data_IF_466148479958
#
_entry.id   IF_466148479958
#
_cell.length_a   1.000
_cell.length_b   1.000
_cell.length_c   1.000
_cell.angle_alpha   90.00
_cell.angle_beta   90.00
_cell.angle_gamma   90.00
#
_symmetry.space_group_name_H-M   'P 1'
#
loop_
_entity.id
_entity.type
_entity.pdbx_description
1 polymer ?
#
# COMPACT_ATOMS: atom_id res chain seq x y z
N UNK A 1 -19.11 -2.48 -4.97
CA UNK A 1 -19.01 -2.19 -5.94
C UNK A 1 -17.57 -0.47 -6.08
N UNK A 2 -17.10 -0.64 -7.07
CA UNK A 2 -16.49 0.73 -6.94
C UNK A 2 -16.84 1.56 -8.10
N UNK A 3 -16.81 2.54 -8.10
CA UNK A 3 -17.16 3.99 -8.89
C UNK A 3 -15.66 4.05 -9.59
N UNK A 4 -15.38 4.83 -10.85
CA UNK A 4 -14.06 5.58 -11.25
C UNK A 4 -14.28 6.63 -11.12
N UNK A 5 -13.65 7.90 -10.88
CA UNK A 5 -13.56 9.33 -10.84
C UNK A 5 -12.02 9.64 -11.39
N UNK A 6 -11.86 10.48 -12.31
CA UNK A 6 -10.96 11.06 -13.21
C UNK A 6 -10.18 11.73 -11.96
N UNK A 7 -8.90 12.12 -11.72
CA UNK A 7 -7.57 12.49 -10.92
C UNK A 7 -7.75 14.16 -11.06
N UNK A 8 -8.19 14.56 -11.84
CA UNK A 8 -8.44 16.03 -11.86
C UNK A 8 -9.60 16.49 -11.03
N UNK A 9 -10.67 15.79 -10.88
CA UNK A 9 -11.81 16.01 -10.42
C UNK A 9 -11.85 15.55 -8.79
N UNK A 10 -10.60 14.44 -8.56
CA UNK A 10 -10.08 14.38 -6.87
C UNK A 10 -9.25 15.52 -6.73
N UNK A 11 -8.89 16.14 -7.06
CA UNK A 11 -7.69 17.13 -6.92
C UNK A 11 -8.87 18.27 -6.54
N UNK A 12 -9.29 18.85 -7.36
CA UNK A 12 -10.36 19.71 -7.07
C UNK A 12 -11.33 19.32 -5.91
N UNK A 13 -11.88 18.73 -5.96
CA UNK A 13 -12.60 18.59 -4.38
C UNK A 13 -11.56 18.23 -3.35
N UNK A 14 -10.15 17.81 -3.48
CA UNK A 14 -9.90 17.70 -2.35
C UNK A 14 -9.41 19.13 -1.40
N UNK A 15 -9.25 20.01 -2.04
CA UNK A 15 -9.35 21.35 -1.58
C UNK A 15 -10.52 22.10 -0.59
N UNK A 16 -11.45 21.37 -1.12
CA UNK A 16 -13.16 21.83 -0.82
C UNK A 16 -13.59 20.66 -0.04
N UNK A 17 -13.11 19.64 0.13
CA UNK A 17 -14.08 18.63 1.10
C UNK A 17 -13.47 18.02 1.80
N UNK A 18 -12.86 18.20 3.15
CA UNK A 18 -12.74 17.65 4.26
C UNK A 18 -13.39 16.69 4.88
N UNK A 19 -14.96 17.15 4.46
CA UNK A 19 -15.91 17.16 5.38
C UNK A 19 -17.08 16.04 5.00
N UNK A 20 -17.03 15.84 3.69
CA UNK A 20 -18.34 14.81 2.74
C UNK A 20 -17.40 13.63 2.77
N UNK A 21 -17.88 12.60 3.66
CA UNK A 21 -18.53 11.64 3.25
C UNK A 21 -18.78 10.99 1.77
N UNK A 22 -18.31 11.10 0.55
CA UNK A 22 -19.14 11.52 -0.52
C UNK A 22 -19.49 8.95 -1.08
N UNK A 23 -19.53 8.99 0.01
CA UNK A 23 -20.05 7.25 0.11
C UNK A 23 -21.18 7.16 -0.86
N UNK A 24 -22.02 7.55 -2.55
CA UNK A 24 -22.98 7.18 -2.85
C UNK A 24 -23.74 5.68 -2.30
N UNK A 25 -23.11 4.82 -1.66
CA UNK A 25 -23.34 3.76 -0.88
C UNK A 25 -23.16 3.15 -0.20
N UNK A 26 -23.34 2.25 1.29
CA UNK A 26 -22.44 1.18 1.84
C UNK A 26 -22.02 -0.09 0.67
N UNK A 27 -20.82 -0.59 1.14
CA UNK A 27 -19.70 -1.26 0.51
C UNK A 27 -19.58 -0.56 -0.56
N UNK A 28 -19.06 0.90 -1.17
CA UNK A 28 -18.88 1.73 -2.63
C UNK A 28 -17.23 2.18 -1.94
N UNK A 29 -16.69 1.64 -3.48
CA UNK A 29 -15.51 2.40 -3.38
C UNK A 29 -15.27 3.58 -4.36
N UNK A 30 -13.74 4.24 -4.16
CA UNK A 30 -13.64 4.96 -5.35
C UNK A 30 -12.43 5.23 -6.02
N UNK A 31 -12.19 5.13 -7.54
CA UNK A 31 -11.00 4.31 -7.92
C UNK A 31 -10.74 5.65 -8.65
N UNK A 32 -9.30 6.08 -8.34
CA UNK A 32 -8.79 7.60 -9.26
C UNK A 32 -7.58 7.20 -9.84
N UNK A 33 -8.65 7.17 -11.39
CA UNK A 33 -7.72 6.90 -12.71
C UNK A 33 -7.19 8.13 -13.52
N UNK A 34 -6.26 7.51 -13.64
CA UNK A 34 -4.94 8.57 -14.71
C UNK A 34 -5.61 8.46 -16.20
N UNK A 35 -5.90 9.34 -16.99
CA UNK A 35 -6.32 9.49 -18.56
C UNK A 35 -4.85 9.19 -19.27
N UNK A 36 -3.54 9.06 -18.73
CA UNK A 36 -2.59 9.19 -19.39
C UNK A 36 -2.46 7.81 -19.18
N UNK A 37 -2.33 6.78 -20.17
CA UNK A 37 -1.78 5.41 -20.76
C UNK A 37 -0.68 5.02 -20.66
N UNK A 38 0.24 6.28 -21.07
CA UNK A 38 1.72 5.62 -21.14
C UNK A 38 2.63 5.87 -20.22
N UNK A 39 2.00 5.72 -18.65
CA UNK A 39 2.60 6.13 -17.48
C UNK A 39 2.05 4.44 -16.46
N UNK A 40 1.70 3.42 -17.08
CA UNK A 40 0.99 2.65 -16.39
C UNK A 40 1.81 1.61 -15.13
N UNK A 41 3.42 2.03 -15.67
CA UNK A 41 4.29 1.44 -13.98
C UNK A 41 4.33 2.51 -13.01
N UNK A 42 4.68 2.53 -11.99
CA UNK A 42 5.11 3.46 -11.09
C UNK A 42 6.23 2.55 -10.08
N UNK A 43 7.58 3.45 -10.19
CA UNK A 43 8.16 2.79 -8.74
C UNK A 43 8.05 3.93 -7.65
N UNK A 44 7.82 3.03 -6.69
CA UNK A 44 7.50 3.61 -5.09
C UNK A 44 8.32 3.10 -4.07
N UNK A 45 9.24 3.97 -3.86
CA UNK A 45 10.05 3.20 -2.26
C UNK A 45 9.26 3.43 -1.29
N UNK A 46 9.15 2.73 -0.36
CA UNK A 46 8.16 2.39 0.71
C UNK A 46 8.97 2.03 2.03
N UNK A 47 9.52 2.65 3.56
CA UNK A 47 10.48 2.82 4.13
C UNK A 47 9.69 2.46 5.16
N UNK A 48 9.54 1.12 6.19
CA UNK A 48 9.37 1.08 7.34
C UNK A 48 10.26 2.06 8.21
N UNK A 49 10.08 2.80 8.69
CA UNK A 49 11.00 3.53 9.73
C UNK A 49 11.87 4.31 9.64
N UNK A 50 12.33 4.82 8.51
CA UNK A 50 13.56 5.41 8.03
C UNK A 50 13.42 6.15 6.83
N UNK A 51 14.05 7.22 6.33
CA UNK A 51 13.64 8.34 5.92
C UNK A 51 14.68 8.83 4.78
N UNK A 52 14.40 8.17 3.60
CA UNK A 52 15.09 9.04 2.03
C UNK A 52 13.41 9.26 1.47
N UNK A 53 14.63 10.35 0.59
CA UNK A 53 13.61 11.43 -0.08
C UNK A 53 13.16 10.15 -1.48
N UNK A 54 11.84 9.74 -0.92
CA UNK A 54 10.91 10.00 -2.60
C UNK A 54 10.66 10.76 -3.03
N UNK A 55 11.01 10.85 -4.55
CA UNK A 55 10.37 11.92 -5.42
C UNK A 55 9.43 12.37 -5.18
N UNK A 56 9.75 14.02 -4.58
CA UNK A 56 8.40 14.83 -4.66
C UNK A 56 7.33 14.79 -5.54
N UNK A 57 7.37 14.17 -6.66
CA UNK A 57 6.24 14.31 -7.66
C UNK A 57 5.09 12.87 -7.13
N UNK A 58 5.33 12.30 -6.31
CA UNK A 58 4.44 11.42 -6.05
C UNK A 58 3.24 11.98 -4.56
N UNK A 59 2.26 12.10 -5.05
CA UNK A 59 1.26 12.76 -4.03
C UNK A 59 0.16 11.48 -3.96
N UNK A 60 -0.77 11.43 -2.91
CA UNK A 60 -1.56 10.63 -2.58
C UNK A 60 -2.62 11.75 -2.50
N UNK A 61 -4.26 10.81 -2.72
CA UNK A 61 -4.67 8.93 -3.14
C UNK A 61 -3.62 8.59 -4.09
N UNK A 62 -2.76 7.65 -4.21
CA UNK A 62 -2.55 7.06 -5.47
C UNK A 62 -3.43 6.98 -6.64
N UNK A 63 -2.75 6.40 -7.72
CA UNK A 63 -3.67 6.58 -9.20
C UNK A 63 -3.47 4.96 -9.18
N UNK A 64 -5.17 4.64 -9.25
CA UNK A 64 -5.54 2.96 -9.00
C UNK A 64 -5.55 2.15 -10.55
N UNK A 65 -4.87 2.70 -11.70
CA UNK A 65 -4.48 2.19 -12.88
C UNK A 65 -3.05 1.67 -13.07
N UNK A 66 -2.17 2.18 -12.12
CA UNK A 66 -0.70 2.37 -12.35
C UNK A 66 -0.53 0.54 -10.88
N UNK A 67 0.56 0.01 -11.97
CA UNK A 67 1.56 -1.11 -11.34
C UNK A 67 2.20 -0.37 -10.55
N UNK A 68 2.48 -0.52 -9.28
CA UNK A 68 3.34 -0.41 -8.49
C UNK A 68 4.20 -1.48 -8.15
N UNK A 69 5.71 -0.50 -8.73
CA UNK A 69 6.82 -1.47 -7.88
C UNK A 69 7.39 -1.13 -6.65
N UNK A 70 6.81 -1.35 -5.54
CA UNK A 70 7.64 -0.91 -3.69
C UNK A 70 8.76 -1.89 -4.17
N UNK A 71 9.99 -0.75 -3.64
CA UNK A 71 11.54 -1.06 -3.05
C UNK A 71 11.13 -0.81 -2.02
N UNK A 72 11.65 -2.09 -1.23
CA UNK A 72 11.74 -2.20 0.42
C UNK A 72 13.57 -2.32 0.06
N UNK A 73 13.85 -1.48 1.38
CA UNK A 73 14.85 -1.89 1.69
C UNK A 73 15.36 -2.67 2.96
N UNK A 74 15.82 -4.58 2.61
CA UNK A 74 15.99 -4.87 3.97
C UNK A 74 16.70 -4.63 5.31
N UNK A 75 16.90 -4.90 6.58
CA UNK A 75 18.05 -4.69 7.53
C UNK A 75 19.33 -5.31 7.10
N UNK A 76 19.69 -6.43 5.63
CA UNK A 76 20.43 -7.38 5.48
C UNK A 76 21.17 -6.13 4.60
N UNK A 77 22.26 -6.30 4.69
CA UNK A 77 23.83 -6.01 4.00
C UNK A 77 24.18 -6.40 2.48
N UNK A 78 24.20 -5.96 1.59
CA UNK A 78 24.94 -6.75 0.47
C UNK A 78 26.14 -7.05 0.81
N UNK A 79 27.07 -7.39 -0.21
CA UNK A 79 28.65 -8.13 0.20
C UNK A 79 29.09 -6.80 -0.40
N UNK A 80 28.70 -5.01 -0.79
CA UNK A 80 29.61 -4.57 -0.29
C UNK A 80 29.31 -3.20 0.79
N UNK A 81 28.30 -3.98 1.64
CA UNK A 81 27.72 -3.30 2.86
C UNK A 81 26.74 -1.85 2.91
N UNK A 82 26.09 -2.05 1.27
CA UNK A 82 25.09 -1.40 0.84
C UNK A 82 23.47 -2.24 1.81
N UNK A 83 22.58 -1.70 1.76
CA UNK A 83 21.11 -2.32 2.14
C UNK A 83 20.58 -3.14 1.18
N UNK A 84 20.40 -4.62 1.81
CA UNK A 84 19.85 -5.21 0.02
C UNK A 84 18.22 -4.97 -0.08
N UNK A 85 18.15 -4.48 -1.53
CA UNK A 85 17.07 -4.02 -1.75
C UNK A 85 15.89 -5.00 -2.48
N UNK A 86 14.44 -5.19 -1.94
CA UNK A 86 13.84 -6.14 -2.26
C UNK A 86 12.57 -5.51 -3.12
N UNK A 87 12.46 -5.81 -4.14
CA UNK A 87 11.11 -5.57 -5.51
C UNK A 87 9.66 -6.21 -5.17
N UNK A 88 8.99 -5.48 -4.83
CA UNK A 88 7.19 -6.33 -5.26
C UNK A 88 6.74 -5.46 -6.39
N UNK A 89 6.15 -6.63 -7.22
CA UNK A 89 4.85 -5.85 -7.92
C UNK A 89 3.37 -5.68 -7.49
N UNK A 90 2.30 -4.59 -6.98
CA UNK A 90 1.16 -4.50 -6.46
C UNK A 90 0.78 -3.58 -7.13
N UNK A 91 -1.01 -3.78 -6.80
CA UNK A 91 -1.92 -2.74 -7.65
C UNK A 91 -2.59 -2.36 -6.18
N UNK A 92 -2.38 -1.40 -6.14
CA UNK A 92 -3.04 -0.80 -4.44
C UNK A 92 -4.69 -0.17 -4.89
N UNK A 93 -5.61 -0.78 -4.29
CA UNK A 93 -6.83 -1.23 -4.34
C UNK A 93 -7.42 -0.47 -2.92
N UNK A 94 -8.05 0.94 -3.34
CA UNK A 94 -8.74 1.69 -2.21
C UNK A 94 -9.97 0.96 -1.21
N UNK A 95 -9.75 0.74 0.04
CA UNK A 95 -10.34 0.17 0.69
C UNK A 95 -11.77 0.60 0.74
N UNK A 96 -12.90 -0.57 0.59
CA UNK A 96 -14.56 -0.22 0.13
C UNK A 96 -14.63 0.83 1.57
N UNK A 97 -16.01 1.38 1.78
CA UNK A 97 -16.43 2.78 2.65
C UNK A 97 -15.37 3.05 3.38
N UNK A 98 -14.67 3.83 2.40
CA UNK A 98 -13.58 4.46 2.82
C UNK A 98 -13.32 5.88 1.70
N UNK A 99 -13.19 7.24 2.55
CA UNK A 99 -12.75 8.05 1.39
C UNK A 99 -11.56 8.04 0.76
N UNK A 100 -11.49 8.18 -0.59
CA UNK A 100 -10.55 8.57 -1.01
C UNK A 100 -9.46 8.63 -0.62
N UNK A 101 -9.25 9.86 0.45
CA UNK A 101 -8.13 10.76 1.06
C UNK A 101 -7.61 9.82 2.24
N UNK A 102 -8.33 9.03 2.83
CA UNK A 102 -7.88 7.97 4.19
C UNK A 102 -6.62 7.42 3.72
N UNK A 103 -6.29 7.14 2.37
CA UNK A 103 -5.02 6.49 1.81
C UNK A 103 -4.88 5.19 2.80
N UNK A 104 -6.41 4.70 2.76
CA UNK A 104 -6.34 3.14 2.97
C UNK A 104 -6.19 2.46 1.63
N UNK A 105 -5.60 1.25 1.69
CA UNK A 105 -5.55 -0.04 0.44
C UNK A 105 -5.69 -1.24 0.63
N UNK A 106 -6.18 -2.50 -0.01
CA UNK A 106 -4.96 -3.05 -0.21
C UNK A 106 -3.85 -3.65 -1.60
N UNK A 107 -3.37 -3.96 -0.87
CA UNK A 107 -1.93 -4.18 -1.95
C UNK A 107 -2.27 -5.94 -2.67
N UNK A 108 -2.54 -5.66 -3.81
CA UNK A 108 -3.22 -6.91 -4.57
C UNK A 108 -2.31 -7.79 -5.63
N UNK A 109 -1.69 -8.85 -5.47
CA UNK A 109 -0.66 -9.49 -6.37
C UNK A 109 -1.09 -9.09 -7.63
N UNK A 110 -0.49 -8.73 -8.62
CA UNK A 110 -1.02 -8.54 -10.26
C UNK A 110 -0.93 -9.76 -10.75
N UNK A 111 0.50 -10.91 -11.03
CA UNK A 111 0.51 -11.60 -11.36
C UNK A 111 1.21 -13.16 -10.74
N UNK A 112 1.42 -13.76 -12.08
CA UNK A 112 2.41 -15.01 -11.29
C UNK A 112 1.16 -16.21 -9.99
N UNK A 113 1.79 -16.57 -9.70
CA UNK A 113 0.87 -17.93 -8.40
C UNK A 113 -0.13 -17.26 -7.94
N UNK A 114 0.07 -16.12 -7.19
CA UNK A 114 -0.56 -15.33 -6.12
C UNK A 114 -1.68 -14.73 -7.04
N UNK A 115 -1.82 -14.52 -8.06
CA UNK A 115 -2.21 -13.41 -8.68
C UNK A 115 -4.04 -13.50 -8.11
N UNK A 116 -4.11 -12.02 -7.89
CA UNK A 116 -5.25 -11.63 -7.42
C UNK A 116 -5.65 -11.98 -5.68
N UNK A 117 -4.75 -12.43 -5.17
CA UNK A 117 -4.12 -12.69 -3.51
C UNK A 117 -3.89 -11.14 -3.05
N UNK A 118 -4.12 -11.15 -1.93
CA UNK A 118 -3.88 -9.70 -0.93
C UNK A 118 -2.57 -9.60 0.03
N UNK A 119 -1.52 -9.13 0.05
CA UNK A 119 -0.92 -9.27 1.12
C UNK A 119 -1.33 -8.81 2.31
N UNK A 120 -0.69 -9.11 3.29
CA UNK A 120 -1.31 -9.38 4.55
C UNK A 120 -0.66 -9.30 5.58
N UNK A 121 -1.11 -8.45 6.80
CA UNK A 121 0.09 -7.56 7.44
C UNK A 121 0.17 -8.76 8.95
N UNK A 122 1.90 -9.01 9.21
CA UNK A 122 2.33 -10.61 10.14
C UNK A 122 1.07 -10.02 11.51
N UNK A 123 0.54 -11.01 12.42
CA UNK A 123 0.10 -10.32 13.59
C UNK A 123 1.53 -10.55 14.26
N UNK A 124 1.62 -9.72 15.59
CA UNK A 124 2.54 -9.55 16.34
C UNK A 124 2.82 -11.10 16.94
N UNK A 125 1.70 -11.72 17.41
CA UNK A 125 1.77 -13.23 17.81
C UNK A 125 2.94 -14.26 16.55
N UNK A 126 2.60 -14.17 15.06
CA UNK A 126 3.17 -14.77 14.44
C UNK A 126 4.38 -14.60 14.14
N UNK A 127 4.83 -13.02 14.87
CA UNK A 127 6.87 -13.21 14.60
C UNK A 127 7.09 -14.24 15.69
N UNK A 128 7.75 -15.19 15.46
CA UNK A 128 8.70 -16.11 15.84
C UNK A 128 9.81 -15.29 16.66
N UNK A 129 9.37 -15.58 17.94
CA UNK A 129 10.53 -15.40 19.05
C UNK A 129 11.52 -16.57 18.98
N UNK A 130 12.88 -16.99 18.08
CA UNK A 130 13.69 -17.56 18.17
C UNK A 130 14.59 -17.38 19.38
N UNK A 131 15.10 -18.07 20.05
CA UNK A 131 16.31 -17.97 20.93
C UNK A 131 17.79 -17.17 20.35
N UNK A 132 17.75 -17.55 18.88
CA UNK A 132 18.44 -16.29 18.18
C UNK A 132 18.48 -15.08 17.54
N UNK A 133 16.87 -14.58 17.74
CA UNK A 133 16.44 -13.71 17.10
C UNK A 133 15.60 -13.61 16.98
N UNK A 134 14.51 -12.54 16.23
CA UNK A 134 13.09 -12.46 15.82
C UNK A 134 12.97 -13.02 14.52
N UNK A 135 13.07 -14.48 14.07
CA UNK A 135 12.54 -14.59 12.60
C UNK A 135 11.29 -14.04 11.86
N UNK A 136 11.33 -13.26 11.43
CA UNK A 136 10.10 -12.81 10.78
C UNK A 136 9.75 -14.35 9.69
N UNK A 137 8.43 -14.47 9.67
CA UNK A 137 7.28 -15.43 9.35
C UNK A 137 7.68 -15.19 7.53
N UNK A 138 7.64 -16.06 6.53
CA UNK A 138 7.69 -15.47 4.55
C UNK A 138 6.44 -14.56 5.19
N UNK A 139 6.23 -13.85 4.89
CA UNK A 139 4.80 -13.05 4.12
C UNK A 139 4.45 -13.68 2.89
N UNK A 140 3.17 -14.33 2.77
CA UNK A 140 2.54 -15.33 2.06
C UNK A 140 1.43 -14.31 1.44
N UNK A 141 1.04 -13.46 0.03
CA UNK A 141 -0.50 -13.38 -0.07
C UNK A 141 -1.63 -14.52 0.40
N UNK A 142 -2.55 -14.04 0.86
CA UNK A 142 -3.69 -14.46 1.34
C UNK A 142 -4.93 -14.62 0.39
N UNK A 143 -5.85 -15.42 0.02
CA UNK A 143 -7.18 -15.20 -0.79
C UNK A 143 -7.70 -13.36 0.07
N UNK A 144 -8.03 -12.75 -1.06
CA UNK A 144 -8.41 -11.59 -1.31
C UNK A 144 -9.79 -11.48 -0.18
N UNK A 145 -10.23 -10.57 1.12
CA UNK A 145 -11.09 -10.87 1.70
C UNK A 145 -11.57 -9.14 2.12
N UNK A 146 -12.01 -8.50 1.30
CA UNK A 146 -12.60 -7.53 2.27
C UNK A 146 -12.42 -6.79 3.13
N UNK A 147 -12.94 -8.08 3.96
CA UNK A 147 -13.45 -7.59 5.43
C UNK A 147 -12.17 -7.70 6.41
N UNK A 148 -11.23 -8.27 5.41
CA UNK A 148 -10.63 -8.44 6.81
C UNK A 148 -9.08 -7.73 6.77
N UNK A 149 -9.16 -6.70 8.17
CA UNK A 149 -8.31 -6.02 8.83
C UNK A 149 -6.88 -6.05 8.55
N UNK A 150 -6.25 -6.76 8.27
CA UNK A 150 -5.13 -7.48 8.19
C UNK A 150 -4.56 -7.69 6.90
N UNK A 151 -5.58 -7.41 5.63
CA UNK A 151 -5.39 -6.91 4.04
C UNK A 151 -4.67 -5.23 3.64
N UNK A 152 -5.63 -4.52 5.29
CA UNK A 152 -5.52 -3.70 4.67
C UNK A 152 -4.27 -2.56 5.57
N UNK A 153 -4.13 -1.66 3.88
CA UNK A 153 -2.24 -0.67 4.83
C UNK A 153 -3.11 0.45 4.89
N UNK A 154 -2.76 1.46 5.85
CA UNK A 154 -2.47 2.84 5.56
C UNK A 154 -1.28 3.43 5.10
N UNK A 155 -1.32 4.08 4.28
CA UNK A 155 -0.06 4.54 3.56
C UNK A 155 -0.02 6.39 3.91
N UNK A 156 1.00 6.80 3.99
CA UNK A 156 1.13 7.99 4.96
C UNK A 156 2.61 8.33 4.13
N UNK A 157 2.64 9.77 3.89
CA UNK A 157 4.03 10.78 3.53
C UNK A 157 4.71 11.07 4.48
N UNK A 158 5.78 10.33 4.94
CA UNK A 158 6.74 11.38 5.89
C UNK A 158 7.97 11.11 5.63
N UNK A 159 8.24 12.91 6.40
CA UNK A 159 9.96 12.87 6.09
C UNK A 159 10.47 12.40 4.76
N UNK A 160 9.61 12.90 3.81
CA UNK A 160 10.44 12.27 2.45
C UNK A 160 10.03 11.08 2.05
N UNK A 161 9.26 10.53 2.40
CA UNK A 161 9.19 9.17 1.76
C UNK A 161 7.67 8.33 2.37
N UNK A 162 7.66 7.18 1.58
CA UNK A 162 6.07 6.70 2.33
C UNK A 162 6.45 5.51 2.99
N UNK A 163 5.08 5.36 3.97
CA UNK A 163 5.67 4.84 4.69
C UNK A 163 3.99 4.13 4.81
N UNK A 164 3.81 2.21 4.75
CA UNK A 164 3.18 1.98 5.35
C UNK A 164 2.91 1.53 6.73
N UNK A 165 2.09 1.79 6.92
CA UNK A 165 1.16 1.09 8.44
C UNK A 165 -0.25 -0.12 7.92
N UNK A 166 -0.04 -0.87 9.30
CA UNK A 166 -1.10 -1.88 9.29
C UNK A 166 -2.43 -1.35 9.88
N UNK A 167 -3.43 -1.41 9.43
CA UNK A 167 -4.77 -0.78 9.75
C UNK A 167 -5.32 -1.64 11.13
N UNK A 168 -4.91 -2.71 11.08
CA UNK A 168 -4.94 -3.96 12.63
C UNK A 168 -4.20 -3.23 13.63
N UNK A 169 -4.71 -3.28 14.99
CA UNK A 169 -3.71 -2.30 15.74
C UNK A 169 -2.80 -3.14 16.02
N UNK A 170 -2.51 -4.78 16.44
CA UNK A 170 -1.75 -5.75 16.47
C UNK A 170 -0.83 -6.04 15.10
N UNK A 171 -1.44 -6.00 13.86
CA UNK A 171 -0.85 -6.06 12.41
C UNK A 171 0.40 -5.33 12.31
N UNK A 172 1.54 -6.07 11.91
CA UNK A 172 2.83 -5.64 11.87
C UNK A 172 2.51 -4.67 10.17
N UNK A 173 3.41 -3.84 10.20
CA UNK A 173 3.02 -3.02 8.50
C UNK A 173 4.37 -4.15 7.97
N UNK A 174 3.68 -5.20 6.50
CA UNK A 174 4.63 -5.68 5.73
C UNK A 174 5.73 -5.48 5.87
N UNK A 175 6.82 -5.78 5.99
CA UNK A 175 8.29 -5.96 6.44
C UNK A 175 8.38 -7.18 5.23
N UNK A 176 8.98 -6.95 3.80
CA UNK A 176 8.38 -7.27 2.81
C UNK A 176 10.45 -7.63 2.81
#
# INVERSE_FOLDING_TARGET
MYVTRPLWLCKQKASTLSNTSTQENPNSGCLVVSSNHEELEKVIEICPGNTRKANQHDKLPFIQNYLTDIVYSGGDYDDFGGPVKSHILVWFTPVVDQPPFSNRYYAIVPSGKYKGQAWTCARKEEMATTWFGKRKSPIVPSVFDHRNIYQQMKIEYKNGGFVAKSVAPDGFPLHF
#
